data_IF_065708753045
#
_entry.id   IF_065708753045
#
_cell.length_a   1.000
_cell.length_b   1.000
_cell.length_c   1.000
_cell.angle_alpha   90.00
_cell.angle_beta   90.00
_cell.angle_gamma   90.00
#
_symmetry.space_group_name_H-M   'P 1'
#
loop_
_entity.id
_entity.type
_entity.pdbx_description
1 polymer ?
#
# COMPACT_ATOMS: atom_id res chain seq x y z
N UNK A 1 8.42 8.45 28.57
CA UNK A 1 8.52 7.16 29.37
C UNK A 1 9.08 6.25 28.45
N UNK A 2 9.60 5.15 29.04
CA UNK A 2 10.41 4.06 28.49
C UNK A 2 9.38 3.28 27.93
N UNK A 3 7.60 3.32 28.14
CA UNK A 3 6.76 2.38 27.68
C UNK A 3 6.06 2.66 26.34
N UNK A 4 6.38 3.96 26.25
CA UNK A 4 5.89 4.29 25.19
C UNK A 4 7.07 3.76 23.69
N UNK A 5 8.70 4.07 24.44
CA UNK A 5 9.36 4.19 23.62
C UNK A 5 9.13 2.56 22.86
N UNK A 6 9.33 1.60 23.93
CA UNK A 6 8.81 0.22 23.69
C UNK A 6 8.03 -0.04 22.53
N UNK A 7 6.98 0.68 23.05
CA UNK A 7 5.97 0.47 22.08
C UNK A 7 6.17 0.65 20.41
N UNK A 8 6.99 1.89 20.39
CA UNK A 8 7.59 2.53 19.07
C UNK A 8 8.37 1.94 18.44
N UNK A 9 8.89 0.44 19.10
CA UNK A 9 10.02 -0.34 18.47
C UNK A 9 9.08 -1.49 18.08
N UNK A 10 8.29 -1.96 18.65
CA UNK A 10 7.86 -3.12 17.56
C UNK A 10 7.23 -2.72 16.18
N UNK A 11 7.50 -3.90 15.76
CA UNK A 11 7.05 -3.91 14.09
C UNK A 11 6.44 -4.55 13.75
N UNK A 12 6.18 -4.91 12.93
CA UNK A 12 5.68 -6.04 12.00
C UNK A 12 5.71 -5.95 10.53
N UNK A 13 5.92 -6.66 9.26
CA UNK A 13 5.82 -6.60 8.30
C UNK A 13 4.99 -7.16 7.38
N UNK A 14 4.19 -6.80 6.48
CA UNK A 14 3.13 -6.59 5.46
C UNK A 14 4.32 -7.00 3.87
N UNK A 15 3.40 -7.37 3.19
CA UNK A 15 3.49 -6.99 1.85
C UNK A 15 2.20 -7.02 1.11
N UNK A 16 2.79 -5.44 0.40
CA UNK A 16 2.02 -4.56 -0.38
C UNK A 16 2.29 -4.88 -1.60
N UNK A 17 1.31 -5.05 -2.91
CA UNK A 17 0.96 -5.48 -4.09
C UNK A 17 0.33 -4.62 -4.59
N UNK A 18 0.71 -3.91 -6.20
CA UNK A 18 0.17 -3.17 -6.51
C UNK A 18 0.12 -4.23 -8.01
N UNK A 19 -1.20 -4.22 -8.91
CA UNK A 19 -1.64 -4.86 -9.99
C UNK A 19 -1.44 -3.59 -11.08
N UNK A 20 -1.02 -4.16 -12.56
CA UNK A 20 -1.03 -3.13 -13.56
C UNK A 20 -2.34 -2.43 -13.80
N UNK A 21 -3.54 -3.36 -13.38
CA UNK A 21 -4.84 -2.50 -13.49
C UNK A 21 -5.28 -1.85 -12.71
N UNK A 22 -4.48 -1.53 -11.34
CA UNK A 22 -4.02 -0.43 -10.56
C UNK A 22 -3.46 0.87 -10.80
N UNK A 23 -3.09 0.75 -11.86
CA UNK A 23 -1.63 1.64 -12.11
C UNK A 23 -2.61 3.20 -13.03
N UNK A 24 -2.20 4.04 -12.56
CA UNK A 24 -2.97 5.01 -13.41
C UNK A 24 -2.77 4.84 -14.78
N UNK A 25 -4.11 6.23 -15.31
CA UNK A 25 -4.01 5.91 -16.78
C UNK A 25 -2.35 6.51 -17.59
N UNK A 26 -2.00 5.37 -18.65
CA UNK A 26 -0.98 5.51 -19.13
C UNK A 26 0.47 5.72 -18.47
N UNK A 27 0.19 4.46 -18.03
CA UNK A 27 1.39 3.78 -16.99
C UNK A 27 1.61 2.66 -17.20
N UNK A 28 2.52 1.97 -17.27
CA UNK A 28 2.68 0.21 -17.34
C UNK A 28 3.78 0.18 -16.44
N UNK A 29 4.17 -1.34 -16.18
CA UNK A 29 5.32 -1.90 -15.22
C UNK A 29 6.44 -1.78 -16.43
N UNK A 30 7.65 -0.85 -16.40
CA UNK A 30 8.59 -1.38 -17.71
C UNK A 30 9.05 -3.00 -17.27
N UNK A 31 9.49 -2.67 -18.55
CA UNK A 31 9.50 -4.42 -18.87
C UNK A 31 10.51 -5.45 -18.47
N UNK A 32 12.00 -4.20 -18.38
CA UNK A 32 13.20 -4.60 -17.43
C UNK A 32 12.95 -4.24 -15.71
N UNK A 33 13.05 -2.93 -15.18
CA UNK A 33 13.01 -2.76 -14.34
C UNK A 33 11.55 -2.84 -13.34
N UNK A 34 10.38 -3.17 -13.89
CA UNK A 34 8.83 -3.46 -13.04
C UNK A 34 8.84 -2.19 -12.71
N UNK A 35 9.47 -1.32 -12.60
CA UNK A 35 8.43 0.37 -11.73
C UNK A 35 7.89 0.67 -12.71
N UNK A 36 6.93 1.21 -12.18
CA UNK A 36 5.56 2.14 -12.52
C UNK A 36 6.25 3.34 -13.44
N UNK A 37 6.05 3.21 -15.25
CA UNK A 37 6.27 4.19 -15.90
C UNK A 37 5.17 4.78 -16.64
N UNK A 38 5.51 5.77 -17.06
CA UNK A 38 4.21 6.73 -17.56
C UNK A 38 5.01 6.51 -19.18
N UNK A 39 3.83 6.71 -20.07
CA UNK A 39 4.17 6.54 -21.36
C UNK A 39 2.79 5.45 -21.99
N UNK A 40 2.94 5.14 -23.34
CA UNK A 40 2.01 4.34 -24.13
C UNK A 40 2.43 2.70 -23.80
N UNK A 41 1.52 2.06 -23.27
CA UNK A 41 2.20 0.50 -23.14
C UNK A 41 2.75 -0.14 -24.28
N UNK A 42 4.00 -0.65 -24.47
CA UNK A 42 4.76 -1.75 -25.16
C UNK A 42 3.55 -2.50 -25.54
N UNK A 43 3.90 -2.69 -26.82
CA UNK A 43 3.00 -4.12 -27.45
C UNK A 43 3.71 -5.00 -27.45
N UNK A 44 3.91 -5.48 -26.47
CA UNK A 44 4.88 -6.88 -25.72
C UNK A 44 3.94 -7.94 -24.86
N UNK A 45 4.55 -9.32 -24.84
CA UNK A 45 3.63 -10.26 -24.07
C UNK A 45 4.14 -10.17 -22.86
N UNK A 46 5.62 -9.79 -22.55
CA UNK A 46 5.94 -10.30 -21.40
C UNK A 46 6.07 -9.21 -20.11
N UNK A 47 4.99 -8.12 -20.23
CA UNK A 47 4.79 -6.75 -19.30
C UNK A 47 4.67 -7.80 -18.09
N UNK A 48 5.27 -7.08 -16.87
CA UNK A 48 4.98 -7.67 -15.53
C UNK A 48 3.24 -7.19 -15.36
N UNK A 49 2.90 -7.62 -14.61
CA UNK A 49 1.28 -7.83 -14.05
C UNK A 49 0.99 -7.14 -12.70
N UNK A 50 2.17 -7.35 -11.74
CA UNK A 50 1.92 -7.20 -10.57
C UNK A 50 3.30 -6.44 -10.42
N UNK A 51 3.67 -5.89 -8.84
CA UNK A 51 4.71 -5.63 -8.46
C UNK A 51 4.77 -5.64 -6.79
N UNK A 52 5.46 -5.92 -6.15
CA UNK A 52 5.82 -6.11 -4.27
C UNK A 52 6.47 -5.39 -3.78
N UNK A 53 6.18 -4.92 -2.71
CA UNK A 53 6.57 -4.21 -1.86
C UNK A 53 7.07 -5.02 -0.22
N UNK A 54 7.84 -5.16 -0.04
CA UNK A 54 7.71 -5.30 1.86
C UNK A 54 8.00 -4.21 2.82
N UNK A 55 7.12 -3.64 3.74
CA UNK A 55 6.82 -2.59 4.21
C UNK A 55 6.98 -2.90 5.70
N UNK A 56 7.70 -2.55 6.73
CA UNK A 56 7.62 -2.59 8.25
C UNK A 56 7.06 -1.58 8.33
N UNK A 57 6.11 -1.59 9.83
CA UNK A 57 4.96 -0.82 9.98
C UNK A 57 5.35 -0.98 11.59
N UNK A 58 5.13 0.27 12.42
CA UNK A 58 4.94 0.03 13.56
C UNK A 58 3.15 -0.34 13.72
N UNK A 59 2.91 -0.61 15.33
CA UNK A 59 1.77 -1.05 15.60
C UNK A 59 0.69 -0.27 15.53
N UNK A 60 1.23 0.67 15.41
CA UNK A 60 -0.03 1.73 15.21
C UNK A 60 -0.41 2.33 13.85
N UNK A 61 0.35 1.69 12.78
CA UNK A 61 0.31 2.59 11.85
C UNK A 61 -1.20 2.42 11.38
N UNK A 62 -1.66 3.38 10.63
CA UNK A 62 -3.01 3.46 9.84
C UNK A 62 -2.90 2.66 8.15
N UNK A 63 -4.05 2.54 8.16
CA UNK A 63 -4.26 2.32 6.53
C UNK A 63 -3.95 3.25 5.90
N UNK A 64 -4.77 4.46 5.87
CA UNK A 64 -4.10 5.83 5.08
C UNK A 64 -2.29 5.66 5.45
N UNK A 65 -1.50 5.54 6.00
CA UNK A 65 -0.38 5.84 6.14
C UNK A 65 0.50 4.70 5.23
N UNK A 66 -0.18 3.43 5.26
CA UNK A 66 0.47 2.39 4.16
C UNK A 66 0.15 2.94 2.67
N UNK A 67 -0.98 3.32 2.38
CA UNK A 67 -1.68 3.72 1.13
C UNK A 67 -0.50 5.19 0.44
N UNK A 68 -0.16 5.79 1.45
CA UNK A 68 0.30 7.36 1.33
C UNK A 68 2.18 6.40 1.14
N UNK A 69 2.55 5.72 2.25
CA UNK A 69 4.01 5.00 1.64
C UNK A 69 3.47 3.86 0.73
N UNK A 70 2.48 3.87 0.38
CA UNK A 70 2.91 2.52 -0.81
C UNK A 70 2.77 3.48 -2.72
N UNK A 71 2.24 4.70 -2.26
CA UNK A 71 1.92 5.72 -3.16
C UNK A 71 3.51 6.33 -3.49
N UNK A 72 4.26 6.32 -2.41
CA UNK A 72 5.30 6.80 -2.39
C UNK A 72 6.64 6.05 -3.02
N UNK A 73 6.49 4.76 -3.13
CA UNK A 73 7.81 3.48 -2.68
C UNK A 73 7.27 3.68 -4.31
N UNK A 74 6.12 3.38 -4.51
CA UNK A 74 5.45 2.99 -6.17
C UNK A 74 5.91 4.37 -7.06
N UNK A 75 5.79 4.88 -6.60
CA UNK A 75 6.38 6.40 -7.40
C UNK A 75 5.20 6.81 -8.15
N UNK A 76 4.06 6.47 -7.93
CA UNK A 76 2.47 6.60 -8.26
C UNK A 76 2.47 8.36 -8.64
N UNK A 77 2.44 9.37 -9.42
CA UNK A 77 1.97 10.84 -10.00
C UNK A 77 0.74 10.83 -9.63
N UNK A 78 0.07 12.06 -9.11
CA UNK A 78 -0.95 12.74 -8.93
C UNK A 78 -1.85 11.54 -8.25
N UNK A 79 -1.23 10.83 -7.33
CA UNK A 79 -2.20 9.50 -6.61
C UNK A 79 -2.35 10.33 -5.37
N UNK A 80 -3.66 9.85 -4.41
CA UNK A 80 -3.83 10.25 -3.30
C UNK A 80 -4.69 9.39 -2.19
N UNK A 81 -4.42 9.37 -1.24
CA UNK A 81 -5.51 8.59 -0.03
C UNK A 81 -6.77 9.12 -0.79
N UNK A 82 -7.93 8.12 -0.69
CA UNK A 82 -8.84 8.15 -0.49
C UNK A 82 -9.99 8.10 0.80
N UNK A 83 -10.46 9.33 0.76
CA UNK A 83 -10.49 9.69 1.94
C UNK A 83 -9.85 10.22 3.05
N UNK A 84 -9.00 10.90 2.31
CA UNK A 84 -7.83 11.46 2.73
C UNK A 84 -8.21 13.21 2.95
N UNK A 85 -7.33 13.65 4.09
CA UNK A 85 -7.44 15.50 4.32
C UNK A 85 -7.38 15.82 3.13
N UNK A 86 -5.96 15.71 2.36
CA UNK A 86 -5.83 16.08 1.31
C UNK A 86 -6.48 16.66 0.07
N UNK A 87 -7.66 16.37 -0.06
CA UNK A 87 -8.39 16.29 -0.94
C UNK A 87 -8.78 17.83 -1.29
N UNK A 88 -8.88 18.85 -0.16
CA UNK A 88 -9.04 19.98 -0.64
C UNK A 88 -8.59 21.02 -1.21
N UNK A 89 -6.92 21.03 -0.93
CA UNK A 89 -6.66 21.60 -1.26
C UNK A 89 -5.91 21.77 -2.74
N UNK A 90 -6.74 21.42 -3.25
CA UNK A 90 -6.33 21.06 -5.08
C UNK A 90 -7.16 20.95 -5.84
N UNK A 91 -7.85 22.01 -5.72
CA UNK A 91 -9.58 21.67 -6.79
C UNK A 91 -9.00 22.65 -7.79
N UNK A 92 -8.80 23.74 -7.44
CA UNK A 92 -8.41 24.62 -8.73
C UNK A 92 -7.38 24.35 -9.67
N UNK A 93 -6.67 23.45 -10.03
CA UNK A 93 -5.68 23.60 -10.52
C UNK A 93 -4.81 22.04 -10.95
N UNK A 94 -5.51 21.52 -10.38
CA UNK A 94 -4.88 20.19 -10.12
C UNK A 94 -5.59 19.16 -11.31
N UNK A 95 -4.96 18.55 -11.51
CA UNK A 95 -5.82 17.31 -12.97
C UNK A 95 -6.39 16.38 -11.83
N UNK A 96 -7.31 15.55 -12.60
CA UNK A 96 -7.77 14.59 -11.89
C UNK A 96 -7.29 13.46 -11.21
N UNK A 97 -7.23 13.51 -9.74
CA UNK A 97 -6.28 12.53 -9.36
C UNK A 97 -6.73 10.88 -8.87
N UNK A 98 -5.68 10.27 -8.99
CA UNK A 98 -5.98 8.95 -8.82
C UNK A 98 -6.20 8.63 -7.21
N UNK A 99 -7.68 8.60 -6.79
CA UNK A 99 -7.65 8.04 -5.29
C UNK A 99 -7.41 6.26 -5.04
N UNK A 100 -6.58 6.41 -3.75
CA UNK A 100 -6.15 4.69 -3.47
C UNK A 100 -7.03 4.29 -2.60
N UNK A 101 -7.30 3.52 -2.17
CA UNK A 101 -7.93 2.21 -1.39
C UNK A 101 -6.64 0.96 -0.82
N UNK A 102 -7.07 0.40 0.24
CA UNK A 102 -5.97 -0.44 0.60
C UNK A 102 -6.88 -1.68 0.73
N UNK A 103 -7.03 -2.52 0.58
CA UNK A 103 -7.60 -4.31 0.21
C UNK A 103 -6.97 -4.85 1.31
N UNK A 104 -7.57 -5.56 1.78
CA UNK A 104 -6.80 -7.16 2.30
C UNK A 104 -7.59 -8.02 1.87
N UNK A 105 -6.36 -8.90 1.34
CA UNK A 105 -6.98 -10.62 0.95
C UNK A 105 -6.36 -11.81 1.87
N UNK A 106 -7.61 -12.27 2.23
CA UNK A 106 -6.50 -13.56 3.10
C UNK A 106 -7.51 -14.69 2.56
N UNK A 107 -6.66 -15.59 2.76
CA UNK A 107 -6.78 -17.40 2.27
C UNK A 107 -8.37 -17.69 3.57
N UNK A 108 -8.95 -16.98 4.15
CA UNK A 108 -10.48 -17.60 4.84
C UNK A 108 -11.32 -16.02 3.85
N UNK A 109 -10.80 -15.26 3.50
CA UNK A 109 -11.76 -14.22 3.48
C UNK A 109 -11.68 -13.84 2.02
N UNK A 110 -12.48 -13.39 1.34
CA UNK A 110 -12.59 -12.17 -0.18
C UNK A 110 -11.90 -11.03 0.39
N UNK A 111 -11.46 -10.32 -0.94
CA UNK A 111 -10.42 -9.54 -0.90
C UNK A 111 -11.68 -8.35 -0.43
N UNK A 112 -11.43 -7.50 0.81
CA UNK A 112 -12.14 -6.97 1.04
C UNK A 112 -11.41 -5.16 1.38
N UNK A 113 -12.06 -3.91 1.24
CA UNK A 113 -11.24 -2.91 1.30
C UNK A 113 -11.30 -2.68 3.11
N UNK A 114 -10.29 -1.69 3.36
CA UNK A 114 -9.62 -1.21 5.24
C UNK A 114 -10.28 0.29 5.18
N UNK A 115 -11.10 0.90 6.33
CA UNK A 115 -10.84 2.29 6.35
C UNK A 115 -10.05 3.01 6.44
N UNK A 116 -9.74 4.19 6.11
CA UNK A 116 -8.29 4.99 6.00
C UNK A 116 -7.55 4.63 7.61
N UNK A 117 -8.80 5.17 8.16
CA UNK A 117 -8.51 5.47 9.75
C UNK A 117 -8.55 4.50 10.36
N UNK A 118 -8.83 3.25 10.18
CA UNK A 118 -8.54 2.29 10.71
C UNK A 118 -6.64 1.22 10.84
N UNK A 119 -6.64 0.76 12.08
CA UNK A 119 -5.06 0.75 12.26
C UNK A 119 -5.27 -0.68 11.01
N UNK A 120 -3.50 -0.68 10.38
CA UNK A 120 -3.74 -2.00 9.90
C UNK A 120 -4.02 -3.60 10.78
N UNK A 121 -3.08 -3.34 11.66
CA UNK A 121 -3.18 -4.91 12.77
C UNK A 121 -4.42 -5.41 13.02
N UNK A 122 -5.12 -4.23 13.30
CA UNK A 122 -6.98 -4.30 13.66
C UNK A 122 -7.36 -5.66 12.54
N UNK A 123 -6.93 -5.34 11.32
CA UNK A 123 -7.54 -6.13 10.31
C UNK A 123 -7.18 -7.62 9.98
N UNK A 124 -5.91 -7.94 11.36
CA UNK A 124 -5.63 -9.65 11.48
C UNK A 124 -6.40 -10.36 12.08
N UNK A 125 -6.98 -11.20 11.42
CA UNK A 125 -7.61 -12.58 12.10
C UNK A 125 -6.76 -12.87 13.19
N UNK A 126 -5.58 -13.16 13.14
CA UNK A 126 -4.47 -13.75 13.79
C UNK A 126 -2.94 -12.84 13.84
N UNK A 127 -2.65 -12.41 14.53
CA UNK A 127 -1.37 -11.42 14.66
C UNK A 127 -0.27 -11.78 13.92
N UNK A 128 0.50 -10.60 13.13
CA UNK A 128 1.87 -11.17 12.95
C UNK A 128 2.50 -11.39 13.64
N UNK A 129 3.73 -11.97 13.53
CA UNK A 129 4.98 -11.65 13.90
C UNK A 129 5.32 -10.42 14.53
N UNK A 130 5.58 -10.14 15.95
CA UNK A 130 6.22 -8.45 15.80
C UNK A 130 7.50 -9.27 16.19
N UNK A 131 8.65 -8.17 15.63
CA UNK A 131 9.44 -7.96 16.05
C UNK A 131 9.97 -6.80 16.61
N UNK A 132 10.78 -6.44 17.67
CA UNK A 132 11.59 -5.38 18.04
C UNK A 132 12.65 -4.84 17.12
N UNK A 133 12.71 -3.69 16.41
CA UNK A 133 13.92 -2.77 15.39
C UNK A 133 14.32 -1.36 16.55
N UNK A 134 15.67 -2.12 16.08
CA UNK A 134 16.64 -0.78 16.55
C UNK A 134 16.41 0.64 16.46
N UNK A 135 15.78 1.20 17.57
CA UNK A 135 15.50 2.32 17.74
C UNK A 135 17.02 3.61 18.00
N UNK A 136 17.42 3.44 17.42
CA UNK A 136 19.35 4.09 17.16
C UNK A 136 18.91 4.76 15.68
N UNK A 137 18.05 4.68 15.15
CA UNK A 137 18.01 4.84 14.08
C UNK A 137 16.68 5.89 13.97
N UNK A 138 16.92 7.18 13.71
CA UNK A 138 15.27 7.34 13.55
C UNK A 138 14.40 7.07 12.50
N UNK A 139 13.78 6.38 12.44
CA UNK A 139 12.98 5.80 11.36
C UNK A 139 11.48 6.64 11.85
N UNK A 140 10.73 6.28 10.39
CA UNK A 140 9.32 6.38 9.98
C UNK A 140 8.64 5.53 10.79
N UNK A 141 7.34 5.59 10.98
CA UNK A 141 6.45 4.79 11.38
C UNK A 141 6.35 3.38 10.53
N UNK A 142 6.87 3.69 9.15
CA UNK A 142 6.85 2.80 7.81
C UNK A 142 8.08 3.10 7.49
N UNK A 143 8.28 1.64 6.99
CA UNK A 143 9.78 1.51 6.56
C UNK A 143 9.79 0.58 5.25
N UNK A 144 10.32 0.91 4.33
CA UNK A 144 10.44 -0.19 3.22
C UNK A 144 11.50 -0.77 3.09
N UNK A 145 11.70 -2.18 2.75
CA UNK A 145 13.01 -2.68 2.94
C UNK A 145 13.16 -4.11 1.97
N UNK A 146 14.03 -4.19 1.28
CA UNK A 146 13.81 -5.11 0.16
C UNK A 146 15.32 -6.39 0.99
N UNK A 147 15.30 -5.78 2.03
CA UNK A 147 16.73 -6.51 2.68
C UNK A 147 16.62 -7.96 2.67
N UNK A 148 17.55 -8.74 2.76
CA UNK A 148 17.64 -10.40 2.62
C UNK A 148 17.00 -10.50 4.33
N UNK A 149 15.87 -11.67 4.08
CA UNK A 149 15.50 -12.09 5.38
C UNK A 149 14.11 -11.30 6.00
N UNK A 150 13.96 -10.64 4.66
CA UNK A 150 12.51 -9.98 5.07
C UNK A 150 10.70 -10.73 4.99
N UNK A 151 11.45 -11.84 3.71
CA UNK A 151 10.42 -12.89 3.71
C UNK A 151 9.92 -13.79 4.99
N UNK A 152 11.43 -14.27 5.59
CA UNK A 152 11.32 -14.88 6.62
C UNK A 152 10.22 -14.30 8.02
N UNK A 153 10.14 -12.71 8.00
CA UNK A 153 8.94 -12.07 8.83
C UNK A 153 7.91 -12.54 8.62
N UNK A 154 7.68 -13.46 7.55
CA UNK A 154 5.79 -13.07 7.18
C UNK A 154 5.47 -14.35 7.22
N UNK A 155 4.58 -14.87 7.67
CA UNK A 155 3.91 -15.89 8.14
C UNK A 155 2.73 -16.57 6.41
N UNK A 156 3.33 -17.41 6.56
CA UNK A 156 2.11 -18.17 4.86
C UNK A 156 0.93 -17.98 5.53
N UNK A 157 0.32 -17.63 6.68
CA UNK A 157 -1.15 -17.59 7.21
C UNK A 157 -1.49 -15.90 6.86
N UNK A 158 -0.16 -15.51 6.68
CA UNK A 158 -0.52 -13.38 6.72
C UNK A 158 -1.49 -13.12 5.35
N UNK A 159 -2.33 -12.06 5.64
CA UNK A 159 -2.68 -11.81 4.56
C UNK A 159 -1.88 -10.67 3.55
N UNK A 160 -2.88 -10.77 2.27
CA UNK A 160 -1.84 -9.91 1.41
C UNK A 160 -2.72 -8.78 1.38
N UNK A 161 -2.00 -7.38 1.05
CA UNK A 161 -2.42 -6.08 1.21
C UNK A 161 -2.48 -5.51 -0.37
N UNK A 162 -3.33 -5.01 -0.54
CA UNK A 162 -3.53 -4.22 -2.15
C UNK A 162 -3.96 -3.02 -2.14
N UNK A 163 -3.05 -2.66 -3.00
CA UNK A 163 -3.27 -1.08 -3.40
C UNK A 163 -4.13 -0.84 -4.47
N UNK A 164 -5.53 -0.36 -4.33
CA UNK A 164 -6.27 -0.50 -5.45
C UNK A 164 -6.83 1.01 -6.01
N UNK A 165 -7.10 0.88 -6.77
CA UNK A 165 -7.90 2.51 -7.46
C UNK A 165 -9.08 2.66 -6.71
N UNK A 166 -9.61 3.37 -6.10
CA UNK A 166 -11.05 3.86 -5.65
C UNK A 166 -11.76 4.20 -6.90
N UNK A 167 -12.75 3.05 -7.33
CA UNK A 167 -14.28 3.33 -8.18
C UNK A 167 -15.14 4.05 -7.78
N UNK A 168 -15.33 4.74 -9.16
CA UNK A 168 -16.12 5.80 -8.79
C UNK A 168 -17.47 5.09 -8.44
N UNK A 169 -18.90 5.09 -7.36
CA UNK A 169 -19.70 4.36 -7.20
C UNK A 169 -20.70 4.83 -8.10
N UNK A 170 -20.72 5.91 -8.74
CA UNK A 170 -21.60 6.46 -9.76
C UNK A 170 -21.26 6.36 -11.11
N UNK A 171 -19.97 6.23 -11.31
CA UNK A 171 -19.96 5.63 -12.95
C UNK A 171 -20.27 4.24 -13.03
N UNK A 172 -20.69 3.51 -11.62
CA UNK A 172 -20.84 1.88 -12.16
C UNK A 172 -22.41 1.99 -12.02
N UNK A 173 -22.90 3.32 -10.87
CA UNK A 173 -24.25 2.77 -10.92
C UNK A 173 -24.61 3.51 -12.53
N UNK A 174 -24.13 4.27 -12.87
CA UNK A 174 -24.71 5.18 -14.37
C UNK A 174 -24.63 4.29 -15.77
N UNK A 175 -23.93 2.98 -15.43
CA UNK A 175 -24.13 2.12 -16.38
C UNK A 175 -25.11 1.38 -16.98
N UNK A 176 -26.10 1.32 -15.73
CA UNK A 176 -27.37 0.71 -15.72
C UNK A 176 -28.22 1.44 -17.00
#
# INVERSE_FOLDING_TARGET
>A
STTSSQDKQLRFTIQLVLYDTDLPDNMFFHPTTGNPTRGTKPLIQDLPSEQRRFMRLAKNATVAEVIEAGIEAFQLPDAVVDGGDDVEDRTRFSRPRCKYVLHIQSASHNEQPLHPASKVLAAYDTLPLLQFVDTDVKRKSLDFTVAPGVMDDILSTDPLFVLRIARDKYKQEGVV
#
